data_IF_038760002175
#
_entry.id   IF_038760002175
#
_cell.length_a   1.000
_cell.length_b   1.000
_cell.length_c   1.000
_cell.angle_alpha   90.00
_cell.angle_beta   90.00
_cell.angle_gamma   90.00
#
_symmetry.space_group_name_H-M   'P 1'
#
loop_
_entity.id
_entity.type
_entity.pdbx_description
1 polymer ?
#
# COMPACT_ATOMS: atom_id res chain seq x y z
N UNK A 1 -2.56 -15.95 23.25
CA UNK A 1 -1.66 -14.68 23.86
C UNK A 1 -3.15 -13.95 23.65
N UNK A 2 -2.99 -12.76 24.48
CA UNK A 2 -3.84 -11.77 24.93
C UNK A 2 -3.65 -10.45 24.22
N UNK A 3 -4.68 -9.73 23.55
CA UNK A 3 -4.49 -8.86 22.52
C UNK A 3 -3.44 -8.02 23.40
N UNK A 4 -3.22 -7.74 24.30
CA UNK A 4 -1.67 -7.07 24.89
C UNK A 4 0.01 -7.55 24.31
N UNK A 5 -0.32 -8.88 24.92
CA UNK A 5 0.84 -9.96 24.48
C UNK A 5 0.86 -9.54 23.05
N UNK A 6 -0.51 -9.91 21.90
CA UNK A 6 0.10 -9.53 20.76
C UNK A 6 0.55 -8.17 20.41
N UNK A 7 -0.03 -6.96 21.10
CA UNK A 7 0.66 -5.98 21.07
C UNK A 7 2.48 -5.76 20.88
N UNK A 8 2.52 -6.44 22.38
CA UNK A 8 4.18 -6.25 22.42
C UNK A 8 5.04 -6.66 21.41
N UNK A 9 4.02 -8.14 21.23
CA UNK A 9 5.07 -9.25 20.07
C UNK A 9 4.64 -8.48 18.68
N UNK A 10 4.04 -7.41 18.40
CA UNK A 10 4.48 -7.10 17.34
C UNK A 10 5.31 -5.82 16.78
N UNK A 11 5.08 -5.17 17.99
CA UNK A 11 6.25 -3.65 18.48
C UNK A 11 7.50 -4.15 18.45
N UNK A 12 8.10 -5.80 18.78
CA UNK A 12 9.13 -5.96 19.34
C UNK A 12 9.50 -6.72 17.94
N UNK A 13 9.21 -7.16 17.13
CA UNK A 13 9.00 -7.53 16.12
C UNK A 13 9.60 -6.72 15.13
N UNK A 14 8.50 -5.63 14.68
CA UNK A 14 9.05 -4.64 13.94
C UNK A 14 10.03 -3.73 14.51
N UNK A 15 10.30 -3.82 15.49
CA UNK A 15 11.68 -2.88 15.79
C UNK A 15 12.57 -4.00 15.10
N UNK A 16 12.96 -4.62 15.70
CA UNK A 16 14.19 -5.48 15.40
C UNK A 16 14.51 -5.65 14.17
N UNK A 17 13.54 -5.99 13.35
CA UNK A 17 13.70 -5.95 11.40
C UNK A 17 13.59 -4.68 10.54
N UNK A 18 12.98 -3.51 11.86
CA UNK A 18 13.48 -2.35 10.91
C UNK A 18 15.01 -1.77 11.09
N UNK A 19 15.50 -2.09 12.14
CA UNK A 19 16.86 -2.47 12.68
C UNK A 19 17.80 -2.71 11.27
N UNK A 20 17.64 -4.53 11.50
CA UNK A 20 18.44 -4.56 10.19
C UNK A 20 18.15 -4.61 8.96
N UNK A 21 16.72 -4.12 8.65
CA UNK A 21 17.26 -3.37 6.63
C UNK A 21 18.15 -2.76 6.55
N UNK A 22 18.20 -1.68 7.14
CA UNK A 22 19.19 -0.40 7.43
C UNK A 22 20.66 -1.24 6.76
N UNK A 23 21.04 -2.73 6.79
CA UNK A 23 22.17 -3.10 6.80
C UNK A 23 21.58 -3.63 5.40
N UNK A 24 20.74 -4.31 5.25
CA UNK A 24 20.48 -4.70 3.48
C UNK A 24 20.51 -3.93 2.67
N UNK A 25 20.25 -2.54 2.77
CA UNK A 25 19.67 -1.40 1.77
C UNK A 25 21.61 -1.06 1.36
N UNK A 26 22.53 -1.76 1.93
CA UNK A 26 23.92 -1.30 1.35
C UNK A 26 24.33 -2.76 0.19
N UNK A 27 23.76 -1.83 -0.60
CA UNK A 27 24.66 -2.87 -2.26
C UNK A 27 23.85 -2.18 -3.71
N UNK A 28 24.42 -2.65 -4.60
CA UNK A 28 23.70 -2.14 -5.69
C UNK A 28 23.37 -3.80 -5.98
N UNK A 29 21.72 -3.28 -6.64
CA UNK A 29 20.37 -4.25 -6.75
C UNK A 29 19.55 -3.78 -7.50
N UNK A 30 19.37 -4.82 -8.31
CA UNK A 30 18.01 -4.63 -9.42
C UNK A 30 17.15 -3.59 -8.73
N UNK A 31 16.30 -2.67 -9.69
CA UNK A 31 15.18 -1.95 -9.02
C UNK A 31 14.22 -2.39 -8.01
N UNK A 32 13.65 -4.00 -8.90
CA UNK A 32 12.46 -4.19 -7.99
C UNK A 32 12.47 -5.15 -6.89
N UNK A 33 13.88 -5.09 -6.12
CA UNK A 33 15.03 -5.42 -5.11
C UNK A 33 14.71 -4.46 -4.39
N UNK A 34 14.94 -3.77 -4.82
CA UNK A 34 15.36 -2.56 -3.63
C UNK A 34 13.76 -1.81 -3.50
N UNK A 35 12.57 -1.39 -4.27
CA UNK A 35 11.45 -1.35 -4.35
C UNK A 35 10.84 -2.28 -3.09
N UNK A 36 11.14 -3.79 -3.33
CA UNK A 36 10.53 -4.75 -2.22
C UNK A 36 10.49 -4.34 -1.01
N UNK A 37 12.10 -4.07 -0.80
CA UNK A 37 12.65 -4.03 0.48
C UNK A 37 11.56 -2.57 1.05
N UNK A 38 11.77 -1.83 0.09
CA UNK A 38 11.15 -0.29 0.38
C UNK A 38 9.25 -0.74 0.70
N UNK A 39 9.18 -1.26 0.35
CA UNK A 39 7.44 -2.13 1.00
C UNK A 39 7.45 -3.02 1.90
N UNK A 40 8.33 -3.43 2.39
CA UNK A 40 8.54 -4.56 3.48
C UNK A 40 8.69 -3.30 4.80
N UNK A 41 9.87 -1.78 4.15
CA UNK A 41 9.71 -1.49 5.46
C UNK A 41 8.10 -0.78 5.75
N UNK A 42 7.52 -0.24 4.82
CA UNK A 42 6.25 0.20 5.12
C UNK A 42 5.15 -0.79 5.51
N UNK A 43 5.00 -2.07 5.20
CA UNK A 43 4.53 -2.80 6.04
C UNK A 43 4.58 -3.00 7.44
N UNK A 44 5.63 -3.29 7.65
CA UNK A 44 6.47 -3.41 9.24
C UNK A 44 6.17 -2.13 9.95
N UNK A 45 5.73 -0.46 9.33
CA UNK A 45 5.71 0.40 9.90
C UNK A 45 4.08 0.36 10.23
N UNK A 46 3.35 -0.23 9.51
CA UNK A 46 2.01 -0.14 9.19
C UNK A 46 1.63 -1.44 10.73
N UNK A 47 2.47 -2.78 10.73
CA UNK A 47 1.75 -3.15 11.70
C UNK A 47 2.10 -2.67 12.95
N UNK A 48 3.09 -1.62 13.48
CA UNK A 48 3.31 -1.22 14.23
C UNK A 48 2.09 0.35 14.63
N UNK A 49 1.77 0.84 13.61
CA UNK A 49 0.85 1.63 13.94
C UNK A 49 -0.60 1.39 14.30
N UNK A 50 -0.64 -0.43 13.36
CA UNK A 50 -2.21 -0.84 13.73
C UNK A 50 -2.07 -1.46 15.30
N UNK A 51 -0.76 -1.38 15.69
CA UNK A 51 -0.77 -2.08 17.47
C UNK A 51 -1.00 -0.93 18.20
N UNK A 52 -0.43 0.65 17.79
CA UNK A 52 -0.73 1.53 18.18
C UNK A 52 -2.30 1.88 18.36
N UNK A 53 -2.66 1.76 16.93
CA UNK A 53 -4.45 1.99 16.90
C UNK A 53 -5.35 1.54 18.04
N UNK A 54 -4.67 -0.16 17.76
CA UNK A 54 -5.65 -0.98 19.08
C UNK A 54 -5.06 -0.72 19.95
N UNK A 55 -4.52 -0.31 20.56
CA UNK A 55 -3.77 -0.30 22.01
C UNK A 55 -4.83 1.38 22.96
N UNK A 56 -5.51 2.33 21.85
CA UNK A 56 -5.68 3.34 22.31
C UNK A 56 -7.42 3.29 21.37
N UNK A 57 -7.96 2.13 20.93
CA UNK A 57 -9.35 1.72 20.78
C UNK A 57 -9.48 2.36 19.61
N UNK A 58 -8.63 2.66 18.37
CA UNK A 58 -8.90 3.57 17.14
C UNK A 58 -9.20 1.85 16.43
N UNK A 59 -10.15 1.15 16.51
CA UNK A 59 -9.82 0.07 15.72
C UNK A 59 -10.43 -0.29 14.18
N UNK A 60 -11.21 0.66 14.00
CA UNK A 60 -11.61 1.35 12.20
C UNK A 60 -10.39 1.77 11.92
N UNK A 61 -9.61 2.56 12.16
CA UNK A 61 -8.30 3.21 11.68
C UNK A 61 -7.44 1.82 11.28
N UNK A 62 -7.52 1.42 12.22
CA UNK A 62 -6.41 0.30 12.59
C UNK A 62 -6.87 -0.96 11.52
N UNK A 63 -7.84 -1.51 11.84
CA UNK A 63 -8.24 -2.00 10.16
C UNK A 63 -8.67 -1.43 8.55
N UNK A 64 -8.81 -0.21 8.52
CA UNK A 64 -7.81 0.61 7.16
C UNK A 64 -6.46 0.18 7.24
N UNK A 65 -5.54 0.68 8.27
CA UNK A 65 -4.12 0.41 8.11
C UNK A 65 -4.14 -1.21 7.70
N UNK A 66 -4.35 -2.22 8.47
CA UNK A 66 -4.38 -3.52 7.94
C UNK A 66 -4.57 -3.56 6.38
N UNK A 67 -6.04 -3.09 5.97
CA UNK A 67 -5.86 -3.19 4.58
C UNK A 67 -4.71 -3.12 3.69
N UNK A 68 -4.34 -1.53 4.17
CA UNK A 68 -2.78 -1.04 3.39
C UNK A 68 -1.64 -1.48 3.19
N UNK A 69 -1.19 -1.98 4.88
CA UNK A 69 -0.62 -2.99 4.83
C UNK A 69 -0.74 -4.45 4.05
N UNK A 70 -1.32 -5.14 3.91
CA UNK A 70 -1.88 -5.74 2.71
C UNK A 70 -1.45 -5.70 1.45
N UNK A 71 -1.91 -4.45 1.13
CA UNK A 71 -1.07 -3.97 0.08
C UNK A 71 0.11 -3.44 -0.38
N UNK A 72 1.06 -3.24 0.59
CA UNK A 72 2.52 -3.42 0.87
C UNK A 72 2.82 -4.70 0.56
N UNK A 73 2.61 -5.53 1.39
CA UNK A 73 2.89 -7.17 1.14
C UNK A 73 2.42 -7.62 -0.39
N UNK A 74 1.78 -7.49 -0.74
CA UNK A 74 1.32 -8.04 -2.46
C UNK A 74 2.20 -7.66 -3.08
N UNK A 75 2.53 -6.13 -3.04
CA UNK A 75 3.49 -5.49 -4.07
C UNK A 75 4.62 -5.99 -3.63
N UNK A 76 5.35 -5.80 -2.26
CA UNK A 76 6.59 -6.81 -2.12
C UNK A 76 7.17 -7.89 -2.46
N UNK A 77 5.63 -8.91 -2.80
CA UNK A 77 5.95 -10.03 -3.11
C UNK A 77 6.10 -10.41 -4.79
N UNK A 78 4.94 -9.28 -5.45
CA UNK A 78 5.10 -9.53 -6.58
C UNK A 78 5.83 -8.82 -7.43
N UNK A 79 7.04 -7.93 -6.98
CA UNK A 79 8.00 -6.97 -7.24
C UNK A 79 9.28 -8.18 -7.46
N UNK A 80 9.20 -9.24 -6.59
CA UNK A 80 9.64 -10.63 -6.37
C UNK A 80 9.95 -11.17 -7.33
N UNK A 81 8.45 -11.98 -7.24
CA UNK A 81 7.80 -12.89 -8.40
C UNK A 81 7.96 -12.63 -9.88
N UNK A 82 7.58 -11.40 -10.05
CA UNK A 82 7.58 -11.19 -11.22
C UNK A 82 8.33 -10.07 -11.76
N UNK A 83 9.64 -10.19 -12.70
CA UNK A 83 10.37 -9.23 -13.63
C UNK A 83 9.74 -7.88 -13.90
N UNK A 84 8.68 -8.30 -14.44
CA UNK A 84 8.23 -6.84 -14.99
C UNK A 84 7.14 -6.40 -14.30
N UNK A 85 6.64 -6.87 -12.92
CA UNK A 85 6.21 -6.03 -12.11
C UNK A 85 6.18 -4.40 -11.91
N UNK A 86 7.63 -3.92 -12.19
CA UNK A 86 8.26 -2.80 -12.32
C UNK A 86 7.15 -1.96 -12.58
N UNK A 87 7.08 -2.15 -13.88
CA UNK A 87 6.95 -1.70 -15.17
C UNK A 87 5.15 -1.02 -15.06
N UNK A 88 4.21 -2.31 -14.30
CA UNK A 88 3.17 -2.49 -14.23
C UNK A 88 2.80 -1.27 -13.03
N UNK A 89 3.76 -1.26 -12.14
CA UNK A 89 3.86 -0.01 -11.08
C UNK A 89 3.66 1.31 -11.59
N UNK A 90 4.74 1.55 -11.91
CA UNK A 90 5.11 2.58 -13.05
C UNK A 90 3.66 3.08 -14.04
N UNK A 91 3.12 2.37 -15.05
CA UNK A 91 2.25 2.22 -15.76
C UNK A 91 1.03 3.00 -14.72
N UNK A 92 0.79 2.39 -13.80
CA UNK A 92 -0.35 2.96 -12.83
C UNK A 92 -0.13 4.25 -12.70
N UNK A 93 1.04 5.05 -11.71
CA UNK A 93 1.16 5.87 -11.68
C UNK A 93 1.27 7.32 -12.74
N UNK A 94 1.72 6.26 -14.13
CA UNK A 94 1.07 7.40 -15.18
C UNK A 94 0.24 7.45 -15.89
N UNK A 95 -0.54 6.17 -15.70
CA UNK A 95 -1.90 6.59 -16.43
C UNK A 95 -3.35 7.35 -15.17
N UNK A 96 -2.94 7.50 -13.63
CA UNK A 96 -3.33 8.34 -13.05
C UNK A 96 -3.18 10.45 -13.06
N UNK A 97 -2.26 10.62 -13.16
CA UNK A 97 -1.73 11.77 -14.19
C UNK A 97 -2.56 12.17 -14.69
N UNK A 98 -3.09 12.00 -16.10
CA UNK A 98 -3.86 12.42 -17.43
C UNK A 98 -5.24 12.56 -16.84
N UNK A 99 -5.70 11.90 -16.00
CA UNK A 99 -7.20 11.85 -15.17
C UNK A 99 -6.90 12.96 -14.17
N UNK A 100 -5.78 13.55 -13.30
CA UNK A 100 -5.74 14.41 -12.40
C UNK A 100 -5.79 15.70 -13.43
N UNK A 101 -4.48 15.64 -14.04
CA UNK A 101 -4.51 16.93 -15.01
C UNK A 101 -5.74 17.43 -15.68
N UNK A 102 -6.08 17.07 -16.61
CA UNK A 102 -7.56 16.72 -17.10
C UNK A 102 -8.65 17.34 -15.94
N UNK A 103 -8.66 16.64 -14.80
CA UNK A 103 -9.85 17.38 -13.74
C UNK A 103 -9.54 19.16 -13.62
N UNK A 104 -7.88 19.17 -13.24
CA UNK A 104 -7.31 20.49 -13.36
C UNK A 104 -7.87 21.18 -14.09
N UNK A 105 -7.20 21.26 -15.45
CA UNK A 105 -7.80 22.04 -16.29
C UNK A 105 -9.05 22.36 -16.47
N UNK A 106 -10.01 21.43 -16.37
CA UNK A 106 -11.63 21.64 -16.45
C UNK A 106 -11.80 22.65 -15.15
N UNK A 107 -11.80 22.57 -13.68
CA UNK A 107 -11.97 23.42 -12.82
C UNK A 107 -10.98 24.71 -13.21
N UNK A 108 -10.05 24.87 -13.37
CA UNK A 108 -9.20 26.29 -13.96
C UNK A 108 -9.68 26.93 -14.91
N UNK A 109 -10.67 26.50 -15.73
CA UNK A 109 -11.17 26.91 -16.88
C UNK A 109 -12.63 27.35 -16.38
N UNK A 110 -13.22 26.93 -15.77
CA UNK A 110 -14.62 27.56 -14.98
C UNK A 110 -14.24 28.52 -13.48
N UNK A 111 -13.61 28.87 -13.08
CA UNK A 111 -12.83 29.76 -12.23
C UNK A 111 -11.93 31.33 -13.12
N UNK A 112 -12.35 31.44 -14.28
CA UNK A 112 -11.96 32.63 -14.81
C UNK A 112 -10.29 32.56 -15.02
N UNK A 113 -9.12 31.29 -14.73
CA UNK A 113 -8.34 31.63 -14.90
C UNK A 113 -7.25 32.31 -13.98
N UNK A 114 -7.97 33.18 -12.33
CA UNK A 114 -6.75 33.55 -11.58
C UNK A 114 -6.20 32.23 -10.21
N UNK A 115 -6.66 31.18 -10.44
CA UNK A 115 -5.58 30.14 -9.65
C UNK A 115 -4.31 29.75 -9.83
N UNK A 116 -3.95 29.97 -10.98
CA UNK A 116 -2.40 29.67 -11.26
C UNK A 116 -1.44 31.17 -11.68
N UNK A 117 -0.62 30.56 -11.36
CA UNK A 117 0.84 31.32 -12.16
C UNK A 117 0.83 30.75 -13.36
N UNK A 118 0.91 31.96 -14.21
CA UNK A 118 1.42 31.85 -15.74
C UNK A 118 3.04 30.46 -15.96
N UNK A 119 3.25 30.18 -14.78
CA UNK A 119 4.85 29.23 -14.94
C UNK A 119 3.86 27.72 -14.44
N UNK A 120 2.98 27.57 -13.59
CA UNK A 120 2.18 26.26 -13.54
C UNK A 120 1.22 26.11 -14.73
N UNK A 121 0.19 27.31 -15.15
CA UNK A 121 -0.06 27.10 -16.22
C UNK A 121 0.30 26.31 -17.56
N UNK A 122 1.86 27.03 -17.89
CA UNK A 122 2.67 26.33 -19.09
C UNK A 122 2.82 24.96 -19.04
N UNK A 123 3.32 24.37 -17.34
CA UNK A 123 3.88 23.27 -16.65
C UNK A 123 2.50 22.39 -17.35
N UNK A 124 1.19 22.55 -16.87
CA UNK A 124 0.24 21.51 -16.63
C UNK A 124 0.06 21.93 -18.51
N UNK A 125 -0.09 22.95 -19.14
CA UNK A 125 -0.37 22.35 -20.86
C UNK A 125 0.45 21.28 -20.90
N UNK A 126 1.86 22.01 -21.17
CA UNK A 126 3.38 20.77 -21.59
C UNK A 126 2.94 19.47 -21.03
N UNK A 127 2.45 19.19 -19.76
CA UNK A 127 2.32 17.79 -19.61
C UNK A 127 0.85 16.83 -19.96
N UNK A 128 -0.05 18.10 -20.58
CA UNK A 128 -1.49 17.53 -21.35
C UNK A 128 -1.06 16.98 -22.22
N UNK A 129 0.13 18.68 -23.38
CA UNK A 129 0.64 18.19 -25.04
C UNK A 129 1.36 16.34 -24.60
N UNK A 130 1.92 16.49 -23.95
CA UNK A 130 2.86 15.02 -23.73
C UNK A 130 1.99 13.76 -23.69
N UNK A 131 0.85 13.84 -22.72
CA UNK A 131 0.37 12.49 -22.85
C UNK A 131 -0.99 12.50 -23.87
N UNK A 132 -1.36 13.30 -25.03
CA UNK A 132 -2.06 13.50 -25.92
C UNK A 132 -1.28 12.60 -27.16
N UNK A 133 0.29 13.02 -27.59
CA UNK A 133 1.13 12.56 -28.29
C UNK A 133 2.09 11.25 -27.72
N UNK A 134 1.94 10.79 -26.35
CA UNK A 134 2.46 9.84 -25.67
C UNK A 134 1.32 9.20 -24.64
N UNK A 135 0.59 8.64 -25.36
CA UNK A 135 -0.87 7.57 -24.19
C UNK A 135 -0.39 6.77 -23.69
N UNK A 136 -0.49 6.70 -22.49
CA UNK A 136 -0.04 5.60 -21.44
C UNK A 136 -0.69 4.48 -21.53
N UNK A 137 -0.21 3.47 -22.04
CA UNK A 137 -0.68 2.13 -22.55
C UNK A 137 -1.35 1.29 -21.11
N UNK A 138 -2.75 1.36 -21.59
CA UNK A 138 -3.48 1.06 -20.87
C UNK A 138 -3.92 -0.32 -20.12
N UNK A 139 -2.67 -0.81 -19.12
CA UNK A 139 -3.21 -1.96 -18.29
C UNK A 139 -2.41 -1.68 -17.12
N UNK A 140 -1.84 -0.90 -16.43
CA UNK A 140 -0.78 -0.48 -15.22
C UNK A 140 -1.45 -0.84 -13.86
N UNK A 141 -0.83 -2.06 -13.76
CA UNK A 141 -1.50 -2.45 -12.09
C UNK A 141 -2.80 -1.83 -10.99
N UNK A 142 -3.37 -3.36 -10.43
CA UNK A 142 -4.38 -3.44 -9.67
C UNK A 142 -3.64 -3.92 -8.14
N UNK A 143 -4.60 -3.69 -7.42
CA UNK A 143 -4.11 -4.20 -5.83
C UNK A 143 -4.73 -5.95 -6.16
N UNK A 144 -5.86 -6.46 -7.19
CA UNK A 144 -6.16 -7.57 -7.64
C UNK A 144 -4.82 -8.38 -8.30
N UNK A 145 -4.22 -7.66 -9.29
CA UNK A 145 -3.14 -7.83 -10.26
C UNK A 145 -2.12 -7.92 -9.21
N UNK A 146 -1.60 -7.03 -8.19
CA UNK A 146 -0.75 -7.61 -7.12
C UNK A 146 -0.40 -8.86 -6.40
N UNK A 147 -1.67 -9.06 -6.30
CA UNK A 147 -2.03 -10.60 -5.39
C UNK A 147 -1.94 -11.25 -5.92
N UNK A 148 -2.28 -11.23 -7.35
CA UNK A 148 -2.52 -12.13 -8.34
C UNK A 148 -0.78 -13.09 -8.44
N UNK A 149 0.07 -12.20 -8.95
CA UNK A 149 1.18 -11.66 -9.13
C UNK A 149 2.35 -12.28 -8.10
N UNK A 150 1.83 -12.25 -6.73
CA UNK A 150 2.52 -12.28 -5.31
C UNK A 150 2.29 -13.61 -4.81
N UNK A 151 1.71 -14.57 -5.18
CA UNK A 151 1.05 -15.78 -4.53
C UNK A 151 0.55 -15.84 -3.57
N UNK A 152 0.13 -14.50 -2.93
CA UNK A 152 -0.74 -14.47 -1.83
C UNK A 152 -2.25 -14.27 -2.22
N UNK A 153 -2.59 -15.04 -3.11
CA UNK A 153 -3.90 -15.13 -3.85
C UNK A 153 -5.48 -15.18 -2.92
N UNK A 154 -4.53 -16.25 -1.83
CA UNK A 154 -5.96 -16.64 -0.83
C UNK A 154 -6.13 -15.72 -0.12
N UNK A 155 -5.58 -14.45 0.47
CA UNK A 155 -5.14 -13.50 1.46
C UNK A 155 -6.47 -12.67 0.74
N UNK A 156 -5.57 -12.36 -0.83
CA UNK A 156 -6.85 -11.48 -1.44
C UNK A 156 -8.33 -11.37 -1.28
N UNK A 157 -8.42 -12.83 -1.52
CA UNK A 157 -10.19 -13.22 -1.52
C UNK A 157 -10.60 -13.34 0.38
N UNK A 158 -9.74 -13.72 0.67
CA UNK A 158 -10.45 -13.99 2.57
C UNK A 158 -10.42 -12.95 2.93
N UNK A 159 -9.25 -12.11 2.66
CA UNK A 159 -9.24 -11.01 4.03
C UNK A 159 -9.29 -9.69 3.75
N UNK A 160 -8.67 -9.30 2.60
CA UNK A 160 -8.45 -8.30 1.87
C UNK A 160 -9.32 -7.28 1.55
N UNK A 161 -10.12 -8.62 0.67
CA UNK A 161 -12.00 -8.17 0.15
C UNK A 161 -12.60 -7.85 1.16
N UNK A 162 -12.80 -8.47 2.26
CA UNK A 162 -13.63 -8.49 3.43
C UNK A 162 -13.22 -6.77 3.98
N UNK A 163 -12.07 -6.24 4.30
CA UNK A 163 -11.47 -4.79 4.40
C UNK A 163 -11.52 -3.86 3.60
N UNK A 164 -12.01 -4.33 2.13
CA UNK A 164 -11.79 -3.51 1.70
C UNK A 164 -13.36 -3.14 1.14
N UNK A 165 -13.99 -3.45 1.36
CA UNK A 165 -15.48 -3.25 1.51
C UNK A 165 -15.68 -2.41 2.52
N UNK A 166 -15.72 -2.72 3.87
CA UNK A 166 -15.45 -1.84 4.91
C UNK A 166 -15.16 -1.05 5.49
N UNK A 167 -13.79 -1.22 5.28
CA UNK A 167 -12.90 -0.49 6.17
C UNK A 167 -12.03 0.66 4.95
N UNK A 168 -12.57 0.30 3.50
CA UNK A 168 -12.10 1.70 2.35
C UNK A 168 -12.51 3.02 2.51
N UNK A 169 -13.09 3.10 2.73
CA UNK A 169 -14.23 4.37 2.71
C UNK A 169 -15.54 5.35 3.58
N UNK A 170 -15.46 5.93 3.58
CA UNK A 170 -17.27 6.06 4.50
C UNK A 170 -18.66 5.57 3.75
N UNK A 171 -18.47 4.30 4.18
CA UNK A 171 -19.50 3.95 3.84
C UNK A 171 -20.59 3.33 4.69
N UNK A 172 -21.84 2.62 4.18
CA UNK A 172 -22.79 2.87 5.49
C UNK A 172 -22.14 1.60 6.03
N UNK A 173 -21.68 0.29 5.30
CA UNK A 173 -20.87 -0.42 6.17
C UNK A 173 -20.10 -0.22 7.72
N UNK A 174 -19.34 0.55 7.17
CA UNK A 174 -18.34 1.62 8.48
C UNK A 174 -19.37 2.12 9.17
N UNK A 175 -20.35 2.87 8.90
CA UNK A 175 -20.78 3.77 9.95
C UNK A 175 -21.88 2.73 10.81
N UNK A 176 -22.40 1.45 10.90
CA UNK A 176 -23.14 0.49 11.01
C UNK A 176 -22.92 -0.09 11.79
N UNK A 177 -21.71 -0.34 11.59
CA UNK A 177 -21.23 -1.86 12.17
C UNK A 177 -20.19 -1.69 12.64
N UNK A 178 -19.83 -1.18 13.96
CA UNK A 178 -18.33 -1.17 14.27
C UNK A 178 -17.59 -2.90 14.49
N UNK A 179 -16.18 -2.33 14.91
CA UNK A 179 -15.51 -3.61 14.52
C UNK A 179 -15.99 -3.97 15.96
N UNK A 180 -15.72 -5.71 16.67
CA UNK A 180 -16.35 -6.37 17.45
C UNK A 180 -14.81 -6.68 18.00
N UNK A 181 -14.67 -7.40 18.96
CA UNK A 181 -13.42 -7.68 19.56
C UNK A 181 -12.76 -8.77 18.69
N UNK A 182 -13.95 -9.96 18.58
CA UNK A 182 -13.06 -11.02 17.52
C UNK A 182 -12.43 -10.60 16.47
N UNK A 183 -12.87 -9.10 15.37
CA UNK A 183 -12.17 -8.75 14.45
C UNK A 183 -11.07 -8.01 14.97
N UNK A 184 -10.80 -7.29 16.42
CA UNK A 184 -9.94 -6.85 16.54
C UNK A 184 -8.34 -8.13 17.27
N UNK A 185 -9.02 -8.99 17.55
CA UNK A 185 -8.18 -10.49 17.76
C UNK A 185 -7.52 -11.13 16.54
N UNK A 186 -8.43 -11.41 15.30
CA UNK A 186 -8.46 -11.86 14.07
C UNK A 186 -7.41 -10.83 13.50
N UNK A 187 -7.70 -9.29 13.34
CA UNK A 187 -6.66 -8.81 12.73
C UNK A 187 -4.97 -8.65 13.43
N UNK A 188 -5.03 -8.47 14.79
CA UNK A 188 -3.69 -9.18 15.45
C UNK A 188 -3.10 -10.40 14.72
N UNK A 189 -3.82 -11.34 14.97
CA UNK A 189 -3.69 -12.59 14.46
C UNK A 189 -3.04 -12.64 12.95
N UNK A 190 -3.93 -12.27 11.99
CA UNK A 190 -3.22 -11.56 11.01
C UNK A 190 -2.09 -10.65 10.85
N UNK A 191 -2.22 -10.07 11.55
CA UNK A 191 -0.40 -9.04 11.37
C UNK A 191 0.68 -10.05 12.19
N UNK A 192 0.51 -10.38 12.83
CA UNK A 192 1.87 -11.27 13.62
C UNK A 192 1.85 -12.71 12.33
N UNK A 193 0.46 -13.48 11.76
CA UNK A 193 1.78 -14.08 10.73
C UNK A 193 1.98 -13.59 9.47
N UNK A 194 1.12 -12.57 9.03
CA UNK A 194 2.08 -11.81 7.90
C UNK A 194 3.61 -11.62 8.15
N UNK A 195 3.93 -11.14 9.28
CA UNK A 195 5.17 -10.39 9.29
C UNK A 195 6.11 -11.33 9.66
N UNK A 196 5.26 -13.40 10.19
CA UNK A 196 6.48 -13.88 10.02
C UNK A 196 6.60 -14.61 8.93
N UNK A 197 5.44 -14.86 7.74
CA UNK A 197 5.16 -15.01 6.16
C UNK A 197 6.53 -13.86 5.49
N UNK A 198 6.22 -12.52 5.20
CA UNK A 198 6.97 -11.48 4.83
C UNK A 198 8.61 -11.56 5.36
N UNK A 199 8.91 -12.10 6.71
CA UNK A 199 10.71 -12.09 7.28
C UNK A 199 10.94 -13.44 6.72
N UNK A 200 9.84 -14.64 6.85
CA UNK A 200 10.48 -15.91 6.21
C UNK A 200 11.08 -15.43 4.50
N UNK A 201 10.12 -14.92 3.84
CA UNK A 201 10.31 -14.38 2.61
C UNK A 201 11.31 -13.59 2.67
N UNK A 202 11.46 -12.69 2.74
CA UNK A 202 12.60 -11.64 3.13
C UNK A 202 14.04 -12.45 3.67
N UNK A 203 14.07 -13.30 4.53
CA UNK A 203 15.23 -14.21 4.58
C UNK A 203 15.91 -15.25 3.21
N UNK A 204 14.31 -15.56 2.76
CA UNK A 204 15.29 -16.61 1.63
C UNK A 204 15.69 -15.48 0.49
N UNK A 205 15.13 -14.51 0.09
CA UNK A 205 15.02 -13.68 -1.39
C UNK A 205 16.63 -12.70 -1.29
N UNK A 206 16.87 -12.16 0.23
CA UNK A 206 17.84 -11.12 0.55
C UNK A 206 19.54 -11.40 1.74
N UNK A 207 19.16 -12.51 2.29
CA UNK A 207 20.03 -13.33 2.69
C UNK A 207 21.40 -13.68 2.07
#
# INVERSE_FOLDING_TARGET
MTPHEKVDQINKFAYDHLMAQEVLAKGEREERYSLSLVYWKKFLINCKVISSLVAEGYHDEALTIQRLSMEHLFNMFALVTQENFVQELKNNTEASIPKALNCLNKDLSKDGGGLLTQENSQALTKALEKNENEPVCHLGYSVYNAAQASELWSFYNSIYRTLSVSYSHSTILSAIKPPGNEEVENMLDNAISFMEIAKAFVDKEFA
#
